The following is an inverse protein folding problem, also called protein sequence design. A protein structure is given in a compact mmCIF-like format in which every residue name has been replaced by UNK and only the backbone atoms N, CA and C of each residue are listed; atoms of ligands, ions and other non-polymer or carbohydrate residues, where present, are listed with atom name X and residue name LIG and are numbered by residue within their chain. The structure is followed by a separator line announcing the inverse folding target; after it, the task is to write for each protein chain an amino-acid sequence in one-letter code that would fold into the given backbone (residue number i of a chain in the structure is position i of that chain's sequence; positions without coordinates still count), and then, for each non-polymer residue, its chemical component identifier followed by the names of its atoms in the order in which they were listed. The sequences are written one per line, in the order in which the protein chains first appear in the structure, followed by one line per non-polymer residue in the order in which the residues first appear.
data_IF_237334352369
#
_entry.id   IF_237334352369
#
_cell.length_a   1.000
_cell.length_b   1.000
_cell.length_c   1.000
_cell.angle_alpha   90.00
_cell.angle_beta   90.00
_cell.angle_gamma   90.00
#
_symmetry.space_group_name_H-M   'P 1'
#
loop_
_entity.id
_entity.type
_entity.pdbx_description
1 polymer ?
#
# COMPACT_ATOMS: atom_id res chain seq x y z
N UNK A 1 2.34 -48.19 43.10
CA UNK A 1 3.26 -49.28 42.50
C UNK A 1 3.49 -48.78 40.73
N UNK A 2 4.56 -48.71 40.62
CA UNK A 2 5.02 -48.24 39.34
C UNK A 2 4.29 -47.78 37.75
N UNK A 3 4.76 -46.65 38.23
CA UNK A 3 4.40 -45.49 36.86
C UNK A 3 5.35 -46.11 36.11
N UNK A 4 5.24 -47.26 35.74
CA UNK A 4 6.42 -48.04 34.49
C UNK A 4 5.86 -47.09 33.14
N UNK A 5 6.15 -46.00 33.07
CA UNK A 5 5.78 -44.98 32.00
C UNK A 5 6.91 -45.46 30.47
N UNK A 6 6.18 -46.42 29.80
CA UNK A 6 7.00 -46.74 28.37
C UNK A 6 7.53 -45.87 27.13
N UNK A 7 8.73 -45.13 28.21
CA UNK A 7 9.39 -43.99 27.39
C UNK A 7 10.09 -44.82 25.75
N UNK A 8 9.60 -44.00 24.72
CA UNK A 8 10.24 -44.56 23.35
C UNK A 8 12.00 -44.42 23.16
N UNK A 9 12.67 -45.06 22.50
CA UNK A 9 14.02 -45.06 22.75
C UNK A 9 14.30 -44.20 22.13
N UNK A 10 15.55 -43.22 22.24
CA UNK A 10 16.24 -42.09 21.79
C UNK A 10 16.41 -42.68 20.38
N UNK A 11 16.94 -43.31 19.78
CA UNK A 11 17.05 -43.43 18.94
C UNK A 11 15.92 -43.63 17.79
N UNK A 12 15.07 -43.90 18.20
CA UNK A 12 13.64 -43.70 17.71
C UNK A 12 12.68 -42.43 17.36
N UNK A 13 13.01 -41.60 18.33
CA UNK A 13 12.82 -40.24 18.88
C UNK A 13 13.51 -39.37 18.31
N UNK A 14 14.62 -39.88 17.47
CA UNK A 14 15.76 -39.12 16.67
C UNK A 14 15.02 -39.18 15.10
N UNK A 15 14.17 -40.35 14.40
CA UNK A 15 14.03 -40.14 13.55
C UNK A 15 12.83 -39.10 12.75
N UNK A 16 13.19 -38.41 11.36
CA UNK A 16 12.62 -37.40 11.03
C UNK A 16 10.85 -37.31 11.20
N UNK A 17 10.13 -38.39 10.87
CA UNK A 17 8.70 -38.79 11.48
C UNK A 17 8.90 -38.20 12.74
N UNK A 18 9.24 -38.68 14.12
CA UNK A 18 9.06 -38.32 15.47
C UNK A 18 9.26 -37.13 15.79
N UNK A 19 10.29 -36.40 14.95
CA UNK A 19 10.60 -34.89 15.20
C UNK A 19 9.42 -33.74 15.06
N UNK A 20 8.23 -34.15 14.24
CA UNK A 20 7.02 -33.20 14.32
C UNK A 20 6.39 -33.19 15.85
N UNK A 21 5.85 -34.37 15.96
CA UNK A 21 4.88 -34.59 17.15
C UNK A 21 6.02 -34.23 18.41
N UNK A 22 7.02 -34.37 18.45
CA UNK A 22 8.06 -34.28 19.68
C UNK A 22 7.76 -33.22 20.29
N UNK A 23 7.60 -33.35 22.12
CA UNK A 23 7.68 -32.16 22.62
C UNK A 23 8.95 -31.64 22.62
N UNK A 24 8.49 -30.08 22.50
CA UNK A 24 9.78 -29.07 22.66
C UNK A 24 11.07 -29.34 23.73
N UNK A 25 10.51 -29.67 24.90
CA UNK A 25 11.75 -29.98 26.09
C UNK A 25 12.42 -31.51 25.72
N UNK A 26 11.93 -32.94 25.65
CA UNK A 26 12.63 -33.72 24.63
C UNK A 26 13.35 -33.53 23.35
N UNK A 27 12.85 -32.67 22.43
CA UNK A 27 13.87 -32.19 21.21
C UNK A 27 15.21 -31.55 21.83
N UNK A 28 14.85 -30.57 22.95
CA UNK A 28 16.34 -29.73 23.25
C UNK A 28 17.27 -30.56 24.56
N UNK A 29 16.79 -31.72 24.40
CA UNK A 29 17.44 -32.49 25.63
C UNK A 29 18.54 -33.61 24.18
N UNK A 30 17.31 -34.01 23.39
CA UNK A 30 18.27 -34.33 22.21
C UNK A 30 19.18 -33.67 21.24
N UNK A 31 18.84 -32.43 20.94
CA UNK A 31 19.79 -31.46 20.65
C UNK A 31 20.98 -31.23 21.76
N UNK A 32 20.81 -31.05 23.18
CA UNK A 32 22.14 -30.99 23.61
C UNK A 32 23.26 -32.31 23.78
N UNK A 33 22.60 -33.67 24.09
CA UNK A 33 23.20 -34.80 23.61
C UNK A 33 24.11 -34.58 22.18
N UNK A 34 23.14 -33.87 21.29
CA UNK A 34 24.26 -33.54 20.36
C UNK A 34 25.28 -32.67 20.32
N UNK A 35 24.61 -31.84 20.68
CA UNK A 35 25.89 -30.59 20.91
C UNK A 35 27.39 -31.09 21.94
N UNK A 36 26.70 -32.11 23.16
CA UNK A 36 28.16 -32.52 23.92
C UNK A 36 28.54 -33.45 23.24
N UNK A 37 27.82 -34.49 22.49
CA UNK A 37 28.87 -35.65 21.75
C UNK A 37 29.79 -34.93 20.40
N UNK A 38 29.48 -33.86 20.35
CA UNK A 38 30.22 -32.60 19.09
C UNK A 38 31.23 -31.73 19.93
N UNK A 39 31.11 -31.36 21.43
CA UNK A 39 31.94 -31.11 22.09
C UNK A 39 32.82 -31.67 22.53
N UNK A 40 32.48 -33.16 23.22
CA UNK A 40 33.42 -33.83 23.18
C UNK A 40 34.80 -33.96 22.44
N UNK A 41 34.17 -34.03 21.24
CA UNK A 41 34.92 -34.42 20.28
C UNK A 41 36.08 -33.15 19.72
N UNK A 42 35.20 -31.95 20.14
CA UNK A 42 35.84 -30.67 19.62
C UNK A 42 37.30 -30.33 20.70
N UNK A 43 38.65 -30.70 19.96
CA UNK A 43 39.48 -30.13 20.87
C UNK A 43 40.27 -28.96 20.59
N UNK A 44 40.58 -27.88 21.21
CA UNK A 44 40.75 -27.04 20.94
C UNK A 44 42.34 -27.09 21.18
N UNK A 45 43.19 -25.94 20.59
CA UNK A 45 44.37 -25.91 20.95
C UNK A 45 44.64 -24.34 21.44
N UNK A 46 44.69 -24.00 22.94
CA UNK A 46 44.50 -23.23 23.34
C UNK A 46 45.88 -22.40 22.90
N UNK A 47 45.84 -21.03 22.11
CA UNK A 47 47.61 -20.52 22.19
C UNK A 47 47.06 -19.17 22.81
N UNK A 48 47.75 -18.43 23.75
CA UNK A 48 47.71 -17.27 24.50
C UNK A 48 47.95 -16.18 23.53
N UNK A 49 48.83 -16.58 22.68
CA UNK A 49 49.29 -15.46 21.90
C UNK A 49 48.46 -14.71 20.86
N UNK A 50 47.61 -16.22 20.20
CA UNK A 50 46.47 -15.67 19.24
C UNK A 50 45.50 -14.97 19.56
N UNK A 51 44.92 -15.08 20.81
CA UNK A 51 43.59 -14.54 21.55
C UNK A 51 44.03 -12.97 21.97
N UNK A 52 45.10 -12.86 22.03
CA UNK A 52 45.29 -11.42 22.56
C UNK A 52 45.89 -10.35 21.32
N UNK A 53 46.23 -11.16 19.90
CA UNK A 53 45.51 -10.92 18.67
C UNK A 53 44.85 -10.67 17.59
N UNK A 54 43.65 -10.26 18.42
CA UNK A 54 42.59 -9.82 17.48
C UNK A 54 42.89 -9.11 16.17
N UNK A 55 42.41 -9.35 14.80
CA UNK A 55 42.63 -8.97 13.93
C UNK A 55 42.38 -7.23 13.49
N UNK A 56 43.68 -6.21 13.90
CA UNK A 56 43.31 -4.78 13.94
C UNK A 56 42.47 -4.45 12.47
N UNK A 57 42.82 -5.29 11.57
CA UNK A 57 42.15 -4.72 9.98
C UNK A 57 41.20 -6.57 9.44
N UNK A 58 40.35 -6.10 9.53
CA UNK A 58 39.51 -6.80 8.58
C UNK A 58 39.22 -6.53 7.04
N UNK A 59 40.03 -7.22 5.85
CA UNK A 59 39.72 -7.09 4.39
C UNK A 59 38.27 -7.62 3.90
N UNK A 60 37.29 -7.13 3.78
CA UNK A 60 36.25 -7.77 3.35
C UNK A 60 35.69 -7.12 1.79
N UNK A 61 35.44 -8.11 1.43
CA UNK A 61 35.17 -7.82 -0.31
C UNK A 61 33.57 -7.45 -0.45
N UNK A 62 32.80 -7.28 -0.14
CA UNK A 62 31.90 -6.78 0.34
C UNK A 62 31.26 -5.59 0.61
N UNK A 63 30.69 -4.70 0.06
CA UNK A 63 30.47 -3.39 -0.25
C UNK A 63 29.20 -3.05 0.87
N UNK A 64 28.25 -4.29 0.99
CA UNK A 64 27.08 -3.92 1.73
C UNK A 64 27.32 -3.74 2.98
N UNK A 65 28.74 -3.67 3.74
CA UNK A 65 28.84 -2.98 5.16
C UNK A 65 29.24 -1.51 4.89
N UNK A 66 29.58 -0.95 3.65
CA UNK A 66 30.52 0.03 3.35
C UNK A 66 29.23 0.99 2.62
N UNK A 67 28.34 0.76 1.62
CA UNK A 67 27.49 1.25 0.67
C UNK A 67 25.87 0.29 1.26
N UNK A 68 25.22 1.43 1.91
CA UNK A 68 24.29 1.45 2.85
C UNK A 68 22.71 0.82 1.20
N UNK A 69 23.35 -0.19 0.49
CA UNK A 69 22.27 -0.56 -0.24
C UNK A 69 21.11 -1.10 0.23
N UNK A 70 20.17 -0.78 -0.66
CA UNK A 70 18.70 -1.30 -0.61
C UNK A 70 18.40 -2.52 -1.34
N UNK A 71 17.52 -3.30 -0.66
CA UNK A 71 16.41 -4.37 -1.46
C UNK A 71 16.28 -4.08 -2.82
N UNK A 72 17.39 -5.31 -3.56
CA UNK A 72 17.37 -5.09 -4.81
C UNK A 72 16.15 -5.62 -5.81
N UNK A 73 15.34 -5.85 -5.11
CA UNK A 73 14.09 -6.43 -5.98
C UNK A 73 12.74 -5.43 -5.57
N UNK A 74 12.78 -4.84 -6.78
CA UNK A 74 11.66 -3.81 -6.57
C UNK A 74 10.27 -4.12 -7.75
N UNK A 75 9.15 -3.73 -7.27
CA UNK A 75 7.69 -3.68 -8.20
C UNK A 75 7.17 -2.27 -7.97
N UNK A 76 6.54 -2.04 -9.18
CA UNK A 76 6.24 -0.62 -8.65
C UNK A 76 4.50 -0.68 -9.56
N UNK A 77 3.45 0.31 -9.04
CA UNK A 77 2.23 -0.08 -9.45
C UNK A 77 1.37 -1.51 -9.39
N UNK A 78 1.96 -1.72 -8.53
CA UNK A 78 0.54 -3.38 -7.84
C UNK A 78 1.28 -4.34 -9.34
N UNK A 79 2.36 -4.53 -9.70
CA UNK A 79 2.64 -5.95 -10.65
C UNK A 79 2.96 -6.78 -10.11
N UNK A 80 3.37 -6.43 -8.75
CA UNK A 80 3.29 -7.81 -7.40
C UNK A 80 3.43 -7.31 -6.32
N UNK A 81 2.18 -7.34 -5.63
CA UNK A 81 2.45 -7.15 -4.21
C UNK A 81 2.76 -8.18 -3.63
N UNK A 82 3.57 -8.76 -3.65
CA UNK A 82 4.08 -9.41 -2.67
C UNK A 82 5.67 -8.86 -2.34
N UNK A 83 6.04 -8.73 -3.53
CA UNK A 83 7.50 -8.21 -4.42
C UNK A 83 7.56 -6.87 -3.36
N UNK A 84 6.25 -6.10 -3.75
CA UNK A 84 6.18 -4.68 -2.78
C UNK A 84 6.12 -4.62 -1.47
N UNK A 85 4.98 -5.62 -1.05
CA UNK A 85 5.48 -5.81 0.70
C UNK A 85 6.61 -5.95 1.12
N UNK A 86 7.33 -6.84 0.26
CA UNK A 86 8.93 -7.58 0.68
C UNK A 86 9.86 -5.85 0.50
N UNK A 87 10.01 -5.31 -0.78
CA UNK A 87 10.35 -3.96 -0.60
C UNK A 87 9.96 -2.88 0.59
N UNK A 88 8.45 -2.69 1.32
CA UNK A 88 8.20 -2.09 2.50
C UNK A 88 9.33 -2.34 3.31
N UNK A 89 8.85 -3.74 3.65
CA UNK A 89 9.70 -4.16 4.99
C UNK A 89 11.28 -4.23 5.00
N UNK A 90 11.93 -4.77 3.89
CA UNK A 90 13.23 -4.61 3.71
C UNK A 90 14.05 -3.23 3.35
N UNK A 91 13.17 -1.85 3.38
CA UNK A 91 13.65 -0.97 3.17
C UNK A 91 12.69 0.20 3.61
N UNK A 92 13.07 0.17 5.09
CA UNK A 92 12.07 0.72 6.16
C UNK A 92 11.91 2.72 5.82
N UNK A 93 13.03 2.74 5.27
CA UNK A 93 13.59 4.38 5.49
C UNK A 93 12.47 5.23 4.50
N UNK A 94 12.51 4.41 3.21
CA UNK A 94 11.90 5.60 1.70
C UNK A 94 10.38 5.64 2.11
N UNK A 95 9.48 5.06 2.84
CA UNK A 95 8.00 5.19 3.11
C UNK A 95 8.29 6.40 3.97
N UNK A 96 8.52 7.03 5.31
CA UNK A 96 8.43 8.11 5.51
C UNK A 96 8.79 9.66 4.66
N UNK A 97 9.63 9.39 3.57
CA UNK A 97 9.66 10.15 2.56
C UNK A 97 8.80 10.44 1.29
N UNK A 98 8.29 9.09 1.38
CA UNK A 98 7.20 9.39 -0.17
C UNK A 98 5.91 9.35 0.73
N UNK A 99 5.42 9.00 1.95
CA UNK A 99 3.82 9.35 2.65
C UNK A 99 4.29 10.78 3.02
N UNK A 100 5.11 11.29 2.70
CA UNK A 100 5.25 12.82 2.81
C UNK A 100 4.88 13.52 1.32
N UNK A 101 5.37 13.02 0.25
CA UNK A 101 4.92 13.26 -1.53
C UNK A 101 4.09 12.76 -1.30
N UNK A 102 3.13 13.63 -0.68
CA UNK A 102 1.28 13.33 -1.37
C UNK A 102 0.74 12.75 -2.21
N UNK A 103 -0.16 11.93 -2.14
CA UNK A 103 -1.06 11.56 -3.49
C UNK A 103 -1.93 12.53 -4.02
N UNK A 104 -1.17 12.95 -4.74
CA UNK A 104 -2.33 13.68 -6.21
C UNK A 104 -2.84 14.80 -5.36
N UNK A 105 -2.39 15.81 -4.85
CA UNK A 105 -2.71 17.39 -5.15
C UNK A 105 -3.05 17.26 -7.22
N UNK A 106 -3.69 16.61 -7.42
CA UNK A 106 -4.44 17.30 -8.98
C UNK A 106 -3.81 18.76 -8.99
N UNK A 107 -2.96 19.47 -9.87
CA UNK A 107 -2.66 20.58 -10.16
C UNK A 107 -4.17 20.89 -10.49
N UNK A 108 -5.14 21.10 -9.99
CA UNK A 108 -6.59 22.17 -10.49
C UNK A 108 -6.31 23.55 -10.54
N UNK A 109 -6.07 23.86 -12.03
CA UNK A 109 -6.09 25.12 -12.30
C UNK A 109 -6.83 26.12 -11.93
N UNK A 110 -7.83 25.69 -11.07
CA UNK A 110 -8.83 26.72 -10.25
C UNK A 110 -9.18 26.29 -8.91
N UNK A 111 -9.09 27.54 -8.18
CA UNK A 111 -9.02 27.39 -6.67
C UNK A 111 -10.71 27.24 -6.00
N UNK A 112 -10.92 26.45 -5.08
CA UNK A 112 -11.91 26.37 -4.72
C UNK A 112 -13.21 27.76 -4.52
N UNK A 113 -12.60 28.39 -3.90
CA UNK A 113 -12.68 30.34 -4.06
C UNK A 113 -13.62 30.76 -5.59
N UNK A 114 -12.74 30.68 -6.23
CA UNK A 114 -13.21 31.25 -7.82
C UNK A 114 -14.16 29.78 -8.04
N UNK A 115 -14.31 28.99 -7.84
CA UNK A 115 -15.02 28.01 -8.51
C UNK A 115 -16.51 28.36 -7.85
N UNK A 116 -16.63 28.30 -6.37
CA UNK A 116 -18.00 29.14 -5.57
C UNK A 116 -18.13 30.68 -6.53
N UNK A 117 -17.40 31.62 -6.69
CA UNK A 117 -17.74 32.17 -7.10
C UNK A 117 -18.62 32.33 -8.17
N UNK A 118 -17.69 31.07 -9.16
CA UNK A 118 -18.66 31.06 -10.47
C UNK A 118 -19.93 30.76 -10.54
N UNK A 119 -20.28 29.38 -9.79
CA UNK A 119 -20.98 28.81 -9.24
C UNK A 119 -22.51 30.02 -8.62
N UNK A 120 -22.00 30.98 -7.67
CA UNK A 120 -23.21 32.02 -7.16
C UNK A 120 -23.53 32.64 -8.63
N UNK A 121 -22.81 33.06 -9.26
CA UNK A 121 -23.32 33.56 -10.69
C UNK A 121 -24.17 33.26 -11.68
N UNK A 122 -23.86 31.96 -12.01
CA UNK A 122 -24.56 30.79 -12.18
C UNK A 122 -25.79 30.79 -12.05
N UNK A 123 -26.04 29.95 -11.57
CA UNK A 123 -27.33 30.08 -10.14
C UNK A 123 -28.14 30.79 -9.97
N UNK A 124 -27.36 32.44 -9.73
CA UNK A 124 -28.41 33.61 -9.87
C UNK A 124 -28.91 33.40 -11.34
N UNK A 125 -28.39 33.56 -12.04
CA UNK A 125 -28.52 33.47 -13.72
C UNK A 125 -29.79 32.37 -13.72
N UNK A 126 -29.68 31.51 -13.91
CA UNK A 126 -30.56 29.93 -13.68
C UNK A 126 -32.01 30.11 -13.04
N UNK A 127 -31.80 30.61 -12.06
CA UNK A 127 -32.71 30.59 -10.87
C UNK A 127 -34.08 31.91 -11.60
N UNK A 128 -33.19 33.23 -12.26
CA UNK A 128 -34.20 34.19 -13.22
C UNK A 128 -34.80 33.29 -14.14
N UNK A 129 -34.42 32.41 -14.87
CA UNK A 129 -34.73 31.87 -16.40
C UNK A 129 -35.99 31.08 -15.71
N UNK A 130 -35.77 30.12 -14.91
CA UNK A 130 -36.76 29.23 -14.12
C UNK A 130 -37.80 29.91 -13.48
N UNK A 131 -37.96 30.98 -12.97
CA UNK A 131 -38.96 31.41 -11.90
C UNK A 131 -40.15 32.31 -13.13
N UNK A 132 -39.69 32.30 -14.13
CA UNK A 132 -40.54 33.09 -15.48
C UNK A 132 -41.39 32.03 -15.33
N UNK A 133 -40.65 30.73 -16.15
CA UNK A 133 -41.52 29.97 -16.37
C UNK A 133 -42.90 29.29 -15.11
N UNK A 134 -42.50 29.72 -13.87
CA UNK A 134 -43.77 29.69 -13.05
C UNK A 134 -44.58 30.80 -13.50
N UNK A 135 -44.46 31.61 -13.71
CA UNK A 135 -45.69 32.70 -13.50
C UNK A 135 -46.25 32.30 -14.87
N UNK A 136 -45.84 31.96 -15.97
CA UNK A 136 -46.75 31.58 -17.32
C UNK A 136 -47.59 31.15 -17.04
N UNK A 137 -47.82 29.84 -16.22
CA UNK A 137 -48.56 29.09 -15.75
C UNK A 137 -49.74 29.37 -14.91
N UNK A 138 -49.95 30.40 -14.47
CA UNK A 138 -50.92 31.64 -13.74
C UNK A 138 -51.32 32.34 -14.59
N UNK A 139 -51.27 33.09 -15.16
CA UNK A 139 -51.99 33.89 -16.69
C UNK A 139 -52.58 32.88 -17.62
N UNK A 140 -51.88 31.94 -17.95
CA UNK A 140 -52.35 31.03 -18.97
C UNK A 140 -54.06 30.25 -18.90
N UNK A 141 -54.20 30.87 -17.53
CA UNK A 141 -55.56 30.24 -17.10
C UNK A 141 -56.43 31.65 -16.83
N UNK A 142 -56.13 32.75 -17.00
CA UNK A 142 -57.45 34.06 -16.66
C UNK A 142 -57.44 34.48 -18.72
N UNK A 143 -56.54 34.43 -19.56
CA UNK A 143 -56.44 34.77 -20.69
C UNK A 143 -57.12 34.03 -22.22
N UNK A 144 -57.94 33.14 -21.51
CA UNK A 144 -58.62 32.51 -22.58
C UNK A 144 -60.19 33.01 -23.15
N UNK A 145 -60.34 34.11 -22.82
CA UNK A 145 -61.99 35.34 -23.13
C UNK A 145 -60.94 36.38 -23.82
N UNK A 146 -60.21 36.74 -24.77
CA UNK A 146 -60.60 37.63 -25.90
C UNK A 146 -60.06 37.23 -27.35
N UNK A 147 -60.42 37.85 -27.94
CA UNK A 147 -60.81 37.59 -29.71
C UNK A 147 -59.62 38.50 -30.41
N UNK A 148 -58.50 37.97 -31.02
CA UNK A 148 -57.63 38.79 -32.53
C UNK A 148 -56.43 39.14 -32.52
N UNK A 149 -55.55 38.56 -33.53
CA UNK A 149 -55.09 39.75 -34.15
C UNK A 149 -53.46 39.18 -34.05
N UNK A 150 -52.48 38.79 -34.97
CA UNK A 150 -51.30 39.49 -35.67
C UNK A 150 -50.31 38.43 -35.31
N UNK A 151 -50.31 37.12 -35.17
CA UNK A 151 -48.61 37.12 -35.13
C UNK A 151 -47.85 36.85 -36.31
N UNK A 152 -46.26 37.85 -35.92
CA UNK A 152 -46.15 38.19 -36.97
C UNK A 152 -45.21 36.59 -37.27
N UNK A 153 -44.85 36.09 -38.46
CA UNK A 153 -43.93 34.82 -38.84
C UNK A 153 -42.42 35.26 -38.32
N UNK A 154 -41.87 35.14 -37.13
CA UNK A 154 -40.63 35.56 -37.41
C UNK A 154 -39.85 33.82 -37.81
N UNK A 155 -39.09 34.32 -38.83
CA UNK A 155 -38.70 33.01 -39.79
C UNK A 155 -37.17 32.27 -38.61
N UNK A 156 -37.84 30.83 -39.02
CA UNK A 156 -36.76 29.86 -37.65
C UNK A 156 -35.52 29.79 -38.39
N UNK A 157 -34.36 30.40 -37.44
CA UNK A 157 -33.00 30.03 -37.84
C UNK A 157 -32.76 28.79 -37.85
N UNK A 158 -31.96 28.41 -39.16
CA UNK A 158 -31.56 27.39 -38.89
C UNK A 158 -29.83 26.73 -39.48
N UNK A 159 -29.68 25.82 -37.99
CA UNK A 159 -27.97 25.75 -37.79
C UNK A 159 -27.28 25.24 -38.96
N UNK A 160 -26.26 26.46 -39.14
CA UNK A 160 -25.37 26.65 -40.61
C UNK A 160 -24.45 25.41 -40.15
N UNK A 161 -24.18 24.89 -40.45
CA UNK A 161 -22.65 23.59 -40.68
C UNK A 161 -21.26 24.85 -40.40
N UNK A 162 -20.22 24.83 -39.97
CA UNK A 162 -18.89 25.55 -40.30
C UNK A 162 -18.30 24.44 -41.73
N UNK A 163 -18.21 25.21 -42.68
CA UNK A 163 -17.26 24.98 -43.99
C UNK A 163 -15.59 24.53 -43.24
N UNK A 164 -15.34 23.36 -43.40
CA UNK A 164 -13.63 22.79 -43.56
C UNK A 164 -12.77 23.65 -44.42
#
# INVERSE_FOLDING_TARGET
MADDNVKLSKNLLRMKFMQRGLDEETKKQLEEEEKRIISDEHWYLDLPELKTRENFIIEEKSFVPCEELKYGRFSFKGFNPEVERLMLLMNPEEEEEKEEEEPSRMQTDVTDEEMALRYESLVRSMKKKFSTKRQRAATEEEEEDDVNHNVVQTSKRVFLKPHD
#
